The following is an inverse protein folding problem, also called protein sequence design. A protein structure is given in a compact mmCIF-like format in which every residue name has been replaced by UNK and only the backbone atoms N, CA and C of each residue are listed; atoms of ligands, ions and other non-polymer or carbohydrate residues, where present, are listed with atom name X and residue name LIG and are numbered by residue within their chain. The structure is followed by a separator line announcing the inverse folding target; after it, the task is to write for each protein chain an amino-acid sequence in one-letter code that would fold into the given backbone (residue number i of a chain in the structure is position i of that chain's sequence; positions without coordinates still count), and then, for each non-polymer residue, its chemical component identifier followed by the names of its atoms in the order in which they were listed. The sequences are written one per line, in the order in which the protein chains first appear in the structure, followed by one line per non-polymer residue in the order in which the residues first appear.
data_IF_413722621619
#
_entry.id   IF_413722621619
#
_cell.length_a   1.000
_cell.length_b   1.000
_cell.length_c   1.000
_cell.angle_alpha   90.00
_cell.angle_beta   90.00
_cell.angle_gamma   90.00
#
_symmetry.space_group_name_H-M   'P 1'
#
loop_
_entity.id
_entity.type
_entity.pdbx_description
1 polymer ?
#
# COMPACT_ATOMS: atom_id res chain seq x y z
N UNK A 1 1.26 0.84 -14.96
CA UNK A 1 0.13 1.36 -16.12
C UNK A 1 -0.81 1.68 -16.14
N UNK A 2 -0.79 3.41 -15.45
CA UNK A 2 -2.42 4.09 -15.32
C UNK A 2 -3.40 3.87 -16.27
N UNK A 3 -4.00 2.75 -16.55
CA UNK A 3 -5.37 2.76 -17.25
C UNK A 3 -6.31 4.08 -16.73
N UNK A 4 -6.36 5.20 -17.63
CA UNK A 4 -7.30 6.18 -17.24
C UNK A 4 -8.25 5.92 -18.22
N UNK A 5 -8.98 5.40 -17.37
CA UNK A 5 -10.31 5.38 -17.92
C UNK A 5 -11.06 7.09 -18.16
N UNK A 6 -11.32 7.32 -18.95
CA UNK A 6 -12.29 8.01 -19.43
C UNK A 6 -13.74 8.47 -18.68
N UNK A 7 -13.67 8.51 -16.93
CA UNK A 7 -14.42 8.18 -16.04
C UNK A 7 -15.51 9.49 -16.09
N UNK A 8 -16.97 8.61 -16.23
CA UNK A 8 -18.18 9.26 -16.46
C UNK A 8 -17.77 10.12 -14.86
N UNK A 9 -18.35 11.27 -15.31
CA UNK A 9 -18.39 11.88 -13.72
C UNK A 9 -19.46 11.22 -12.81
N UNK A 10 -18.88 11.23 -11.32
CA UNK A 10 -19.71 10.84 -10.19
C UNK A 10 -21.07 11.35 -9.44
N UNK A 11 -22.12 11.23 -9.63
CA UNK A 11 -23.43 11.54 -8.67
C UNK A 11 -23.26 11.69 -7.43
N UNK A 12 -23.20 12.44 -6.47
CA UNK A 12 -22.92 12.40 -5.01
C UNK A 12 -24.29 13.05 -4.40
N UNK A 13 -24.77 12.31 -3.04
CA UNK A 13 -25.60 13.78 -2.52
C UNK A 13 -25.95 12.80 -1.19
N UNK A 14 -25.23 13.75 -0.26
CA UNK A 14 -25.25 13.65 1.20
C UNK A 14 -24.35 14.88 1.88
N UNK A 15 -23.70 14.22 2.41
CA UNK A 15 -23.07 14.76 3.67
C UNK A 15 -21.17 14.63 3.38
N UNK A 16 -20.58 16.03 3.63
CA UNK A 16 -19.13 15.76 3.47
C UNK A 16 -18.76 15.93 5.03
N UNK A 17 -17.32 15.55 4.86
CA UNK A 17 -16.87 15.27 6.39
C UNK A 17 -15.20 15.99 6.01
N UNK A 18 -15.09 16.25 7.12
CA UNK A 18 -13.53 16.49 7.36
C UNK A 18 -12.44 15.28 7.73
N UNK A 19 -11.54 15.12 7.02
CA UNK A 19 -10.05 14.31 7.78
C UNK A 19 -9.02 14.98 8.82
N UNK A 20 -8.55 14.37 9.25
CA UNK A 20 -7.73 15.31 9.38
C UNK A 20 -6.27 15.31 8.76
N UNK A 21 -5.38 15.48 8.26
CA UNK A 21 -4.08 16.18 7.37
C UNK A 21 -3.05 15.54 8.01
N UNK A 22 -2.69 15.31 9.42
CA UNK A 22 -1.36 14.83 10.40
C UNK A 22 -1.75 13.08 10.18
N UNK A 23 -3.08 12.66 9.95
CA UNK A 23 -3.33 11.01 9.68
C UNK A 23 -2.85 10.31 8.81
N UNK A 24 -1.86 9.29 8.47
CA UNK A 24 -1.35 8.59 7.58
C UNK A 24 -2.09 7.62 7.75
N UNK A 25 -2.82 6.88 7.91
CA UNK A 25 -3.92 5.94 7.59
C UNK A 25 -5.29 6.42 6.94
N UNK A 26 -5.62 7.58 6.94
CA UNK A 26 -6.93 7.98 5.92
C UNK A 26 -6.19 8.67 4.89
N UNK A 27 -7.15 8.06 3.77
CA UNK A 27 -7.16 8.62 2.40
C UNK A 27 -8.40 9.18 2.11
N UNK A 28 -8.62 10.52 1.50
CA UNK A 28 -9.70 10.72 0.69
C UNK A 28 -9.37 10.36 -1.04
N UNK A 29 -11.04 9.53 -1.11
CA UNK A 29 -11.00 8.93 -2.45
C UNK A 29 -11.46 9.54 -3.11
N UNK A 30 -12.59 10.40 -2.87
CA UNK A 30 -13.77 11.55 -3.41
C UNK A 30 -13.71 12.66 -2.65
N UNK A 31 -13.37 13.68 -3.01
CA UNK A 31 -13.52 15.32 -2.22
C UNK A 31 -14.13 16.11 -2.98
N UNK A 32 -14.77 17.12 -2.36
CA UNK A 32 -15.81 17.87 -3.20
C UNK A 32 -15.38 18.64 -4.21
N UNK A 33 -15.74 19.82 -4.74
CA UNK A 33 -15.04 20.70 -5.95
C UNK A 33 -14.26 21.29 -5.03
N UNK A 34 -13.64 22.61 -5.49
CA UNK A 34 -12.77 24.12 -5.52
C UNK A 34 -13.92 24.43 -4.50
N UNK A 35 -14.78 25.15 -5.18
CA UNK A 35 -16.01 25.95 -5.32
C UNK A 35 -17.36 25.48 -3.85
N UNK A 36 -17.07 24.26 -3.89
CA UNK A 36 -18.00 23.74 -2.76
C UNK A 36 -18.05 24.00 -1.36
N UNK A 37 -18.90 24.26 -0.64
CA UNK A 37 -18.91 24.65 0.86
C UNK A 37 -19.81 23.67 1.41
N UNK A 38 -19.56 23.21 2.52
CA UNK A 38 -20.88 22.42 3.79
C UNK A 38 -21.36 23.04 4.65
N UNK A 39 -22.99 23.15 4.28
CA UNK A 39 -23.99 24.43 5.10
C UNK A 39 -25.38 23.77 5.57
N UNK A 40 -26.12 24.02 6.33
CA UNK A 40 -27.53 23.91 6.25
C UNK A 40 -28.17 24.63 5.28
N UNK A 41 -28.68 23.82 4.57
CA UNK A 41 -29.38 24.83 3.70
C UNK A 41 -30.75 25.69 4.10
N UNK A 42 -31.31 25.37 5.28
CA UNK A 42 -32.01 25.85 5.78
C UNK A 42 -32.21 27.06 6.39
N UNK A 43 -30.69 27.44 6.75
CA UNK A 43 -30.47 28.63 7.73
C UNK A 43 -29.46 29.75 6.95
N UNK A 44 -29.71 30.71 7.31
CA UNK A 44 -28.94 32.19 6.71
C UNK A 44 -27.28 31.66 6.85
N UNK A 45 -26.43 31.27 6.15
CA UNK A 45 -25.12 31.37 6.16
C UNK A 45 -24.18 31.96 7.24
N UNK A 46 -24.16 31.52 8.15
CA UNK A 46 -22.75 31.95 8.64
C UNK A 46 -21.55 31.19 7.99
N UNK A 47 -20.24 31.70 8.35
CA UNK A 47 -18.94 31.60 7.45
C UNK A 47 -19.17 29.83 8.12
N UNK A 48 -19.14 28.80 6.61
CA UNK A 48 -19.20 27.68 5.94
C UNK A 48 -17.99 26.82 7.30
N UNK A 49 -17.91 25.71 7.90
CA UNK A 49 -17.03 25.04 8.53
C UNK A 49 -15.97 24.48 7.72
N UNK A 50 -16.34 24.07 6.64
CA UNK A 50 -15.88 23.46 5.14
C UNK A 50 -15.96 23.96 4.00
N UNK A 51 -14.48 24.07 3.88
CA UNK A 51 -14.79 25.01 2.31
C UNK A 51 -13.93 24.09 1.20
N UNK A 52 -14.78 24.26 -0.40
CA UNK A 52 -14.01 23.50 -1.09
C UNK A 52 -13.11 21.94 -1.45
N UNK A 53 -11.79 22.04 -1.75
CA UNK A 53 -11.65 20.71 -2.34
C UNK A 53 -10.85 19.79 -0.54
N UNK A 54 -11.26 20.81 0.54
CA UNK A 54 -11.00 20.20 1.60
C UNK A 54 -11.93 19.21 2.39
N UNK A 55 -13.64 19.98 1.93
CA UNK A 55 -14.69 18.71 1.91
C UNK A 55 -14.20 17.21 1.53
N UNK A 56 -13.66 16.17 2.08
CA UNK A 56 -14.36 14.60 1.80
C UNK A 56 -15.19 14.45 1.42
N UNK A 57 -15.99 14.03 0.71
CA UNK A 57 -17.14 13.15 0.25
C UNK A 57 -17.46 11.29 1.11
N UNK A 58 -16.11 10.53 -0.03
CA UNK A 58 -16.04 9.32 0.55
C UNK A 58 -14.81 8.88 0.51
N UNK A 59 -14.27 8.60 1.97
CA UNK A 59 -12.70 8.60 2.49
C UNK A 59 -12.52 6.99 2.94
N UNK A 60 -11.53 6.40 2.76
CA UNK A 60 -11.32 4.88 3.47
C UNK A 60 -9.84 5.41 4.54
N UNK A 61 -10.19 3.98 5.43
CA UNK A 61 -9.18 3.93 6.27
C UNK A 61 -8.33 2.43 6.37
N UNK A 62 -7.23 2.51 6.34
CA UNK A 62 -6.70 1.44 6.48
C UNK A 62 -5.63 1.13 8.10
N UNK A 63 -6.77 0.47 8.77
CA UNK A 63 -5.16 0.36 10.11
C UNK A 63 -4.11 -0.17 10.20
N UNK A 64 -3.51 0.03 11.04
CA UNK A 64 -1.85 -0.92 11.17
C UNK A 64 -2.05 -2.67 10.84
N UNK A 65 -3.31 -3.14 11.34
CA UNK A 65 -3.84 -4.68 11.31
C UNK A 65 -4.00 -4.75 9.37
N UNK A 66 -3.88 -4.12 8.57
CA UNK A 66 -4.61 -4.37 6.97
C UNK A 66 -6.10 -4.13 7.37
N UNK A 67 -6.75 -3.68 8.24
CA UNK A 67 -8.43 -3.81 8.54
C UNK A 67 -8.48 -2.70 7.52
N UNK A 68 -9.50 -2.67 6.71
CA UNK A 68 -9.83 -1.80 6.06
C UNK A 68 -11.36 -0.93 5.83
N UNK A 69 -11.46 0.11 5.89
CA UNK A 69 -12.81 0.66 6.06
C UNK A 69 -13.50 1.65 5.11
N UNK A 70 -14.36 1.56 4.53
CA UNK A 70 -15.15 3.10 3.79
C UNK A 70 -15.67 3.69 4.42
N UNK A 71 -15.89 5.06 4.61
CA UNK A 71 -16.73 6.18 4.68
C UNK A 71 -17.37 6.97 3.73
N UNK A 72 -18.76 6.75 3.55
CA UNK A 72 -19.55 7.99 2.52
C UNK A 72 -20.08 8.10 3.23
N UNK A 73 -20.42 9.37 3.02
CA UNK A 73 -21.53 10.89 3.77
C UNK A 73 -22.61 10.32 2.82
N UNK A 74 -22.85 9.77 1.56
CA UNK A 74 -24.14 9.08 0.55
C UNK A 74 -24.70 7.81 0.71
N UNK A 75 -25.44 7.39 0.91
CA UNK A 75 -26.62 5.96 0.78
C UNK A 75 -26.66 6.40 -0.67
N UNK A 76 -27.40 7.69 -1.70
CA UNK A 76 -27.69 7.37 -2.78
C UNK A 76 -26.41 7.11 -3.19
N UNK A 77 -25.61 7.57 -3.16
CA UNK A 77 -24.13 6.96 -4.36
C UNK A 77 -24.10 5.66 -4.53
N UNK A 78 -24.72 4.81 -3.54
CA UNK A 78 -24.82 3.35 -3.44
C UNK A 78 -26.22 2.58 -4.31
N UNK A 79 -26.96 3.92 -4.35
CA UNK A 79 -28.70 3.19 -5.11
C UNK A 79 -29.00 2.98 -6.50
N UNK A 80 -29.27 2.36 -7.06
CA UNK A 80 -29.89 1.73 -8.44
C UNK A 80 -29.78 2.85 -9.46
N UNK A 81 -30.77 3.95 -8.68
CA UNK A 81 -31.09 5.56 -9.51
C UNK A 81 -29.77 5.87 -9.88
N UNK A 82 -28.40 6.09 -9.10
CA UNK A 82 -27.33 7.32 -9.69
C UNK A 82 -26.57 5.97 -9.95
N UNK A 83 -26.49 4.30 -9.90
CA UNK A 83 -26.19 3.70 -10.83
C UNK A 83 -26.34 3.42 -12.32
N UNK A 84 -27.50 4.27 -12.63
CA UNK A 84 -27.73 3.97 -13.76
C UNK A 84 -28.08 5.47 -14.62
N UNK A 85 -28.05 6.47 -13.78
CA UNK A 85 -28.95 7.36 -14.25
C UNK A 85 -27.71 8.68 -15.53
N UNK A 86 -28.08 8.89 -16.22
CA UNK A 86 -26.86 9.52 -17.41
C UNK A 86 -26.69 11.14 -16.58
N UNK A 87 -25.61 11.61 -16.64
CA UNK A 87 -25.11 12.84 -16.19
C UNK A 87 -24.81 13.88 -17.30
N UNK A 88 -25.00 14.71 -17.09
CA UNK A 88 -25.00 16.16 -17.66
C UNK A 88 -24.46 17.59 -16.78
N UNK A 89 -22.78 17.59 -16.58
CA UNK A 89 -22.60 19.27 -15.90
C UNK A 89 -23.67 19.94 -15.92
N UNK A 90 -24.31 21.21 -15.56
CA UNK A 90 -25.04 22.05 -15.61
C UNK A 90 -23.96 23.12 -16.25
N UNK A 91 -23.57 23.54 -17.39
CA UNK A 91 -23.01 24.63 -17.95
C UNK A 91 -21.92 24.03 -19.11
N UNK A 92 -22.19 22.18 -18.93
CA UNK A 92 -20.94 21.84 -20.32
C UNK A 92 -22.11 20.94 -21.29
N UNK A 93 -21.73 21.02 -22.37
CA UNK A 93 -22.67 20.15 -23.63
C UNK A 93 -22.09 18.58 -23.27
N UNK A 94 -21.35 18.19 -22.29
CA UNK A 94 -20.90 16.35 -22.75
C UNK A 94 -21.96 15.63 -21.91
N UNK A 95 -22.68 14.94 -22.44
CA UNK A 95 -23.66 14.22 -21.81
C UNK A 95 -23.06 12.88 -21.67
N UNK A 96 -22.99 12.38 -20.36
CA UNK A 96 -22.49 11.17 -20.22
C UNK A 96 -23.98 10.23 -20.42
N UNK A 97 -24.41 9.10 -21.06
CA UNK A 97 -25.01 8.33 -20.35
C UNK A 97 -25.72 7.61 -19.53
N UNK A 98 -24.60 7.35 -18.92
CA UNK A 98 -24.24 6.22 -17.56
C UNK A 98 -23.70 7.53 -16.48
N UNK A 99 -23.65 7.48 -15.34
CA UNK A 99 -22.70 7.98 -14.09
C UNK A 99 -21.25 6.90 -14.25
N UNK A 100 -20.40 7.50 -13.48
CA UNK A 100 -19.38 6.67 -13.10
C UNK A 100 -19.52 6.42 -11.34
N UNK A 101 -20.66 5.55 -11.23
CA UNK A 101 -20.81 5.10 -10.18
C UNK A 101 -21.02 4.09 -9.34
N UNK A 102 -21.05 3.47 -10.32
CA UNK A 102 -21.64 1.73 -10.69
C UNK A 102 -19.98 0.96 -10.56
N UNK A 103 -19.15 1.79 -11.64
CA UNK A 103 -17.65 1.71 -11.33
C UNK A 103 -16.71 1.90 -10.59
N UNK A 104 -16.96 3.08 -9.79
CA UNK A 104 -15.99 3.38 -8.58
C UNK A 104 -16.87 2.88 -7.33
N UNK A 105 -18.26 2.31 -7.13
CA UNK A 105 -19.00 1.32 -5.73
C UNK A 105 -17.92 0.29 -6.19
N UNK A 106 -17.86 -0.57 -7.29
CA UNK A 106 -17.96 -1.84 -8.02
C UNK A 106 -16.14 -2.02 -7.32
N UNK A 107 -15.26 -0.99 -7.61
CA UNK A 107 -13.71 -0.90 -7.23
C UNK A 107 -14.02 -0.75 -5.83
N UNK A 108 -14.17 0.41 -5.48
CA UNK A 108 -13.94 0.48 -4.16
C UNK A 108 -14.52 -0.28 -2.88
N UNK A 109 -15.75 -1.56 -3.30
CA UNK A 109 -16.02 -2.54 -2.73
C UNK A 109 -15.22 -3.67 -2.85
N UNK A 110 -14.35 -4.37 -3.97
CA UNK A 110 -13.69 -4.90 -4.12
C UNK A 110 -12.07 -4.96 -3.43
N UNK A 111 -11.87 -3.41 -3.12
CA UNK A 111 -11.18 -3.40 -2.37
C UNK A 111 -11.15 -3.33 -0.74
N UNK A 112 -12.25 -2.55 -0.53
CA UNK A 112 -12.65 -2.98 1.02
C UNK A 112 -12.40 -4.31 1.50
N UNK A 113 -13.38 -5.17 0.82
CA UNK A 113 -13.48 -6.78 1.04
C UNK A 113 -11.94 -7.49 0.94
N UNK A 114 -10.78 -7.08 0.58
CA UNK A 114 -9.66 -7.85 -0.19
C UNK A 114 -9.26 -8.60 -1.13
N UNK A 115 -10.32 -7.98 -1.98
CA UNK A 115 -10.70 -8.74 -3.19
C UNK A 115 -9.20 -8.31 -4.56
N UNK A 116 -8.97 -6.95 -4.00
CA UNK A 116 -7.87 -6.14 -4.45
C UNK A 116 -7.01 -5.63 -3.76
N UNK A 117 -5.48 -5.34 -4.02
CA UNK A 117 -4.89 -4.84 -3.94
C UNK A 117 -4.37 -5.89 -2.00
N UNK A 118 -4.92 -6.76 -2.24
CA UNK A 118 -3.86 -7.98 -0.63
C UNK A 118 -2.78 -8.53 -1.40
N UNK A 119 -1.87 -8.20 -0.46
CA UNK A 119 -0.51 -8.71 -0.81
C UNK A 119 -0.06 -9.55 0.41
N UNK A 120 0.61 -10.87 -0.35
CA UNK A 120 1.20 -11.52 0.89
C UNK A 120 2.67 -12.14 0.36
N UNK A 121 3.26 -11.86 1.64
CA UNK A 121 4.76 -12.47 1.52
C UNK A 121 4.84 -13.79 1.70
N UNK A 122 5.55 -14.63 1.13
CA UNK A 122 6.02 -16.27 1.74
C UNK A 122 7.27 -16.50 1.50
N UNK A 123 7.50 -17.97 1.90
CA UNK A 123 9.10 -18.38 1.68
C UNK A 123 10.31 -17.15 1.92
N UNK A 124 10.29 -16.57 2.83
CA UNK A 124 11.40 -15.64 3.15
C UNK A 124 12.31 -16.65 3.59
N UNK A 125 13.74 -16.75 2.86
CA UNK A 125 15.28 -17.10 2.79
C UNK A 125 16.39 -16.70 2.76
N UNK A 126 17.38 -17.21 3.74
CA UNK A 126 18.84 -16.61 3.54
C UNK A 126 19.75 -17.28 3.80
N UNK A 127 20.44 -17.26 3.09
CA UNK A 127 21.63 -18.24 3.12
C UNK A 127 23.40 -17.40 2.71
N UNK A 128 24.43 -18.15 2.86
CA UNK A 128 25.38 -17.52 2.32
C UNK A 128 25.46 -17.97 0.67
N UNK A 129 26.12 -17.28 -0.11
CA UNK A 129 26.55 -17.39 -1.50
C UNK A 129 27.51 -19.02 -1.52
N UNK A 130 26.70 -19.62 -2.32
CA UNK A 130 26.81 -21.36 -2.67
C UNK A 130 26.48 -22.37 -1.42
N UNK A 131 26.11 -22.11 -0.60
CA UNK A 131 25.12 -22.66 0.40
C UNK A 131 24.03 -22.85 0.18
N UNK A 132 22.89 -23.64 0.31
CA UNK A 132 21.71 -23.59 0.16
C UNK A 132 20.79 -23.85 1.59
N UNK A 133 21.42 -23.67 2.48
CA UNK A 133 20.40 -23.95 3.83
C UNK A 133 20.58 -22.32 4.65
N UNK A 134 19.82 -22.21 5.38
CA UNK A 134 20.28 -20.97 6.19
C UNK A 134 21.03 -21.25 7.21
N UNK A 135 22.17 -20.52 7.23
CA UNK A 135 23.24 -20.87 8.58
C UNK A 135 22.81 -20.18 9.76
N UNK A 136 23.35 -20.86 10.66
CA UNK A 136 23.07 -20.72 12.35
C UNK A 136 23.61 -19.10 12.22
N UNK A 137 24.83 -18.90 11.82
CA UNK A 137 25.17 -17.52 11.62
C UNK A 137 25.71 -17.20 10.47
N UNK A 138 26.32 -15.61 10.65
CA UNK A 138 27.44 -15.18 9.44
C UNK A 138 28.19 -14.27 10.01
N UNK A 139 29.32 -14.62 9.22
CA UNK A 139 30.97 -14.18 9.27
C UNK A 139 30.52 -12.59 8.73
N UNK A 140 31.28 -11.72 9.62
CA UNK A 140 31.64 -10.30 8.95
C UNK A 140 32.68 -10.51 7.32
N UNK A 141 31.71 -9.86 6.69
CA UNK A 141 32.38 -9.96 5.01
C UNK A 141 31.87 -11.11 4.39
N UNK A 142 30.76 -11.82 4.92
CA UNK A 142 30.50 -13.41 4.61
C UNK A 142 29.05 -12.79 3.02
N UNK A 143 29.87 -13.04 2.21
CA UNK A 143 28.67 -12.63 0.98
C UNK A 143 27.04 -13.64 1.22
N UNK A 144 26.07 -12.90 1.32
CA UNK A 144 24.65 -13.44 1.27
C UNK A 144 23.83 -13.34 0.19
N UNK A 145 22.91 -14.06 0.44
CA UNK A 145 21.68 -14.24 -0.37
C UNK A 145 20.45 -13.96 0.26
N UNK A 146 19.65 -12.93 0.07
CA UNK A 146 18.49 -12.90 0.22
C UNK A 146 17.03 -13.10 -0.41
N UNK A 147 16.26 -13.79 -0.15
CA UNK A 147 15.22 -13.98 -1.35
C UNK A 147 13.83 -14.22 -0.27
N UNK A 148 12.60 -13.66 -1.37
CA UNK A 148 11.44 -13.57 -0.54
C UNK A 148 10.32 -13.55 -1.60
N UNK A 149 9.39 -14.52 -1.45
CA UNK A 149 8.19 -14.09 -2.95
C UNK A 149 7.06 -13.22 -2.24
N UNK A 150 6.42 -12.85 -2.74
CA UNK A 150 5.87 -11.97 -2.92
C UNK A 150 4.30 -12.09 -4.04
N UNK A 151 2.90 -12.39 -3.35
CA UNK A 151 1.75 -12.06 -4.28
C UNK A 151 0.71 -11.30 -3.95
N UNK A 152 -0.26 -11.13 -5.12
CA UNK A 152 -1.19 -10.58 -4.79
C UNK A 152 -2.75 -11.13 -4.67
N UNK A 153 -3.50 -11.03 -4.32
CA UNK A 153 -4.87 -11.62 -4.58
C UNK A 153 -5.82 -11.31 -5.50
N UNK A 154 -5.70 -11.88 -6.44
CA UNK A 154 -6.91 -11.23 -7.71
C UNK A 154 -8.34 -11.41 -7.46
N UNK A 155 -8.53 -11.64 -6.30
CA UNK A 155 -10.15 -11.71 -5.87
C UNK A 155 -10.30 -13.64 -5.93
N UNK A 156 -9.50 -13.97 -6.59
CA UNK A 156 -10.00 -15.44 -6.93
C UNK A 156 -8.84 -16.66 -6.85
N UNK A 157 -7.50 -16.06 -7.10
CA UNK A 157 -6.13 -16.99 -7.01
C UNK A 157 -4.83 -15.65 -6.47
N UNK A 158 -3.83 -16.56 -6.16
CA UNK A 158 -2.93 -15.72 -6.02
C UNK A 158 -2.02 -15.71 -6.84
N UNK A 159 -1.74 -14.08 -7.53
CA UNK A 159 -0.74 -13.91 -8.66
C UNK A 159 0.34 -13.45 -8.55
N UNK A 160 1.43 -13.60 -8.98
CA UNK A 160 2.89 -13.37 -8.77
C UNK A 160 2.88 -11.41 -9.12
N UNK A 161 3.10 -10.95 -7.18
CA UNK A 161 3.38 -9.18 -7.23
C UNK A 161 4.66 -9.00 -7.90
N UNK A 162 5.23 -8.05 -9.21
CA UNK A 162 5.70 -7.78 -10.12
C UNK A 162 5.93 -6.20 -9.73
N UNK A 163 6.77 -5.50 -8.72
CA UNK A 163 7.75 -4.04 -8.75
C UNK A 163 8.98 -4.06 -8.79
N UNK A 164 9.13 -2.74 -9.32
CA UNK A 164 10.97 -2.74 -8.51
C UNK A 164 11.09 -1.71 -8.04
N UNK A 165 10.18 -1.37 -7.01
CA UNK A 165 10.21 -0.42 -5.34
C UNK A 165 10.69 -1.42 -4.28
N UNK A 166 10.88 -2.83 -4.21
CA UNK A 166 10.87 -3.70 -3.33
C UNK A 166 12.09 -3.16 -2.56
N UNK A 167 12.27 -3.20 -1.09
CA UNK A 167 13.32 -2.82 -0.34
C UNK A 167 13.77 -3.82 0.51
N UNK A 168 14.60 -4.25 1.04
CA UNK A 168 15.72 -5.24 2.24
C UNK A 168 15.97 -4.66 3.09
N UNK A 169 16.35 -4.24 4.28
CA UNK A 169 17.33 -3.76 5.53
C UNK A 169 17.58 -4.98 5.91
N UNK A 170 19.08 -4.59 6.26
CA UNK A 170 19.79 -5.25 7.12
C UNK A 170 20.30 -4.44 8.25
N UNK A 171 19.13 -4.86 9.36
CA UNK A 171 18.88 -3.60 10.52
C UNK A 171 19.03 -4.01 12.22
N UNK A 172 19.78 -3.45 12.55
CA UNK A 172 20.22 -3.50 14.02
C UNK A 172 19.43 -2.18 14.63
N UNK A 173 20.23 -1.28 14.87
CA UNK A 173 19.68 -0.03 15.61
C UNK A 173 19.26 0.99 14.49
N UNK A 174 20.10 0.95 13.09
CA UNK A 174 20.08 1.55 12.43
C UNK A 174 19.98 0.61 10.69
N UNK A 175 19.58 1.29 9.50
CA UNK A 175 19.22 -0.07 8.45
C UNK A 175 21.35 0.41 8.04
N UNK A 176 21.86 -0.36 7.97
CA UNK A 176 23.14 -0.93 7.31
C UNK A 176 23.21 -1.36 6.00
N UNK A 177 22.86 -1.88 5.68
CA UNK A 177 22.40 -2.02 4.57
C UNK A 177 21.00 -1.69 4.06
N UNK A 178 20.57 -1.18 2.68
CA UNK A 178 19.52 -0.85 1.94
C UNK A 178 19.75 -1.12 1.00
N UNK A 179 19.11 -2.30 0.32
CA UNK A 179 19.28 -2.62 -0.42
C UNK A 179 17.69 -3.06 -1.77
N UNK A 180 17.69 -2.44 -3.34
CA UNK A 180 16.32 -2.57 -3.43
C UNK A 180 16.14 -4.44 -4.49
N UNK A 181 15.59 -5.06 -4.58
CA UNK A 181 15.58 -6.29 -4.41
C UNK A 181 14.99 -6.48 -5.76
N UNK A 182 15.82 -7.21 -6.50
CA UNK A 182 15.81 -7.60 -8.23
C UNK A 182 14.43 -8.40 -8.54
N UNK A 183 13.65 -8.95 -9.10
CA UNK A 183 12.62 -9.91 -9.53
C UNK A 183 13.19 -10.71 -10.99
N UNK A 184 12.63 -11.71 -10.08
CA UNK A 184 12.20 -12.82 -11.91
C UNK A 184 11.06 -12.83 -12.71
N UNK A 185 10.31 -11.94 -12.30
CA UNK A 185 8.85 -11.74 -12.51
C UNK A 185 7.82 -12.80 -12.24
N UNK A 186 8.13 -13.39 -11.79
CA UNK A 186 7.51 -14.70 -11.05
C UNK A 186 6.92 -14.71 -9.84
N UNK A 187 7.16 -13.67 -8.94
CA UNK A 187 6.91 -13.40 -7.92
C UNK A 187 8.02 -13.28 -6.66
N UNK A 188 9.32 -13.71 -7.24
CA UNK A 188 10.93 -14.23 -6.51
C UNK A 188 11.03 -13.09 -6.53
N UNK A 189 11.87 -12.21 -5.23
CA UNK A 189 11.97 -11.27 -5.05
C UNK A 189 13.91 -11.34 -4.48
N UNK A 190 14.82 -11.58 -5.11
CA UNK A 190 15.75 -11.33 -4.04
C UNK A 190 17.24 -10.22 -4.53
N UNK A 191 18.19 -10.29 -3.77
CA UNK A 191 19.56 -9.19 -3.43
C UNK A 191 20.44 -10.16 -3.12
N UNK A 192 21.35 -10.30 -3.30
CA UNK A 192 22.81 -10.18 -2.33
C UNK A 192 23.60 -8.94 -2.11
N UNK A 193 24.20 -9.49 -0.72
CA UNK A 193 25.30 -8.26 -0.15
C UNK A 193 26.14 -8.88 0.61
N UNK A 194 27.27 -8.34 0.81
CA UNK A 194 28.18 -8.47 1.73
C UNK A 194 28.34 -8.22 3.27
N UNK A 195 27.95 -8.86 4.15
CA UNK A 195 27.83 -8.70 5.82
C UNK A 195 28.73 -7.18 5.83
N UNK A 196 28.12 -6.49 6.84
CA UNK A 196 28.97 -5.30 7.38
C UNK A 196 29.94 -5.77 8.13
N UNK A 197 31.31 -4.96 8.46
CA UNK A 197 32.12 -5.34 9.23
C UNK A 197 31.50 -4.58 10.93
N UNK A 198 30.29 -5.29 11.79
CA UNK A 198 29.96 -4.98 12.37
C UNK A 198 29.32 -6.19 13.25
N UNK A 199 29.83 -6.14 14.76
CA UNK A 199 29.61 -7.32 15.24
C UNK A 199 28.17 -6.80 15.71
N UNK A 200 26.89 -8.09 16.06
CA UNK A 200 25.86 -8.03 16.74
C UNK A 200 24.73 -8.68 16.13
N UNK A 201 23.17 -8.81 16.64
CA UNK A 201 22.81 -9.11 15.75
C UNK A 201 21.76 -8.29 14.81
N UNK A 202 21.65 -8.94 13.69
CA UNK A 202 21.13 -8.31 12.56
C UNK A 202 19.59 -9.01 12.45
N UNK A 203 18.70 -8.16 11.88
CA UNK A 203 17.56 -8.42 11.32
C UNK A 203 17.29 -8.58 10.27
N UNK A 204 16.59 -8.92 9.00
CA UNK A 204 16.20 -8.79 7.44
C UNK A 204 14.84 -8.17 7.76
N UNK A 205 14.71 -7.10 7.82
CA UNK A 205 13.15 -6.01 7.83
C UNK A 205 13.07 -5.49 6.13
N UNK A 206 11.52 -6.19 5.88
CA UNK A 206 11.35 -6.14 4.84
C UNK A 206 10.05 -5.05 5.02
N UNK A 207 9.97 -3.43 4.69
CA UNK A 207 8.99 -2.33 5.21
C UNK A 207 8.09 -2.07 3.77
N UNK A 208 7.12 -2.50 3.07
CA UNK A 208 6.30 -2.36 2.25
C UNK A 208 5.13 -1.60 2.37
N UNK A 209 5.20 -0.53 1.92
CA UNK A 209 4.13 0.15 1.84
C UNK A 209 3.59 1.29 0.55
N UNK A 210 2.45 0.85 0.62
CA UNK A 210 2.42 1.53 -0.92
C UNK A 210 0.63 1.94 -1.18
N UNK A 211 0.64 3.17 -1.70
CA UNK A 211 -1.44 3.37 -2.02
C UNK A 211 -2.16 2.32 -2.50
N UNK A 212 -3.06 2.09 -2.03
CA UNK A 212 -3.99 1.11 -2.52
C UNK A 212 -3.62 -0.40 -2.21
N UNK A 213 -2.29 -0.97 -1.63
CA UNK A 213 -2.10 -2.14 -1.04
C UNK A 213 -2.43 -2.54 0.41
N UNK A 214 -2.31 -3.67 1.04
CA UNK A 214 -2.03 -4.02 2.14
C UNK A 214 0.21 -3.77 2.44
N UNK A 215 -0.31 -3.25 3.52
CA UNK A 215 1.63 -3.23 3.64
C UNK A 215 1.96 -4.28 4.71
N UNK A 216 3.03 -4.59 3.84
CA UNK A 216 4.14 -5.84 4.52
C UNK A 216 4.88 -5.10 5.51
N UNK A 217 5.04 -6.26 6.50
CA UNK A 217 6.14 -5.85 7.71
C UNK A 217 6.73 -6.93 7.94
N UNK A 218 7.32 -7.60 7.57
CA UNK A 218 8.11 -8.81 8.26
C UNK A 218 9.33 -8.40 8.73
N UNK A 219 9.63 -9.13 9.95
CA UNK A 219 11.51 -9.05 10.43
C UNK A 219 11.83 -10.47 10.87
N UNK A 220 12.82 -10.57 9.99
CA UNK A 220 13.35 -12.00 10.35
C UNK A 220 14.67 -12.12 10.83
N UNK A 221 14.89 -11.71 11.90
CA UNK A 221 16.00 -12.14 13.34
C UNK A 221 17.03 -13.02 12.58
N UNK A 222 18.18 -12.98 12.73
CA UNK A 222 19.65 -13.62 11.98
C UNK A 222 20.36 -13.59 13.43
N UNK A 223 20.79 -14.59 14.03
CA UNK A 223 21.44 -15.13 15.64
C UNK A 223 22.83 -14.93 15.12
N UNK A 224 23.69 -13.80 15.91
CA UNK A 224 24.94 -13.64 15.61
C UNK A 224 26.08 -13.71 14.98
N UNK A 225 26.38 -12.18 14.20
CA UNK A 225 27.51 -11.69 13.41
C UNK A 225 28.63 -12.11 14.47
N UNK A 226 29.47 -13.13 14.11
CA UNK A 226 31.02 -12.85 14.89
C UNK A 226 32.32 -12.87 13.92
N UNK A 227 32.92 -12.26 14.34
CA UNK A 227 35.00 -12.50 14.06
C UNK A 227 35.21 -13.68 14.47
N UNK A 228 35.41 -15.00 13.25
CA UNK A 228 36.78 -15.82 13.73
C UNK A 228 37.72 -15.46 13.77
N UNK A 229 38.60 -14.60 15.13
CA UNK A 229 39.74 -14.72 15.08
C UNK A 229 40.27 -16.14 14.37
N UNK A 230 40.64 -16.20 13.38
CA UNK A 230 42.07 -17.26 12.94
C UNK A 230 42.86 -16.79 13.72
N UNK A 231 43.09 -17.38 14.69
CA UNK A 231 44.00 -17.84 15.89
C UNK A 231 44.92 -19.15 14.96
N UNK A 232 45.67 -18.47 14.26
CA UNK A 232 46.63 -19.42 13.53
C UNK A 232 47.58 -20.04 14.45
N UNK A 233 47.54 -21.46 14.75
CA UNK A 233 48.36 -22.18 15.32
C UNK A 233 49.85 -21.92 14.74
N UNK A 234 51.14 -20.71 14.92
CA UNK A 234 52.24 -21.06 14.62
C UNK A 234 52.40 -22.11 15.35
N UNK A 235 53.08 -23.06 14.39
CA UNK A 235 54.09 -24.54 14.87
C UNK A 235 55.04 -24.97 13.97
#
# INVERSE_FOLDING_TARGET
MYQTFEQAPVLFRGIGHSVNPASTLVLKVLSASPSAYSASPKTKLSTPSITGSTIALVSVVQARNNARMLISGSLDLFSNRFLRSGVLKAGSLNKHEKSGNEQFVTEISKWVFHERGHLKAVNVTHHRVAELAEPAMYRINDDLEYSIEIYEWSGSSWKPYVSDDVQVQFYMMSPYVLKSLSTDLKGLYFTSFKVPDVYGVFQFKVEYQRLGYTSLSLSKQVSNIIVILFLGCFH
#
